data_IF_733850054065
#
_entry.id   IF_733850054065
#
_cell.length_a   1.000
_cell.length_b   1.000
_cell.length_c   1.000
_cell.angle_alpha   90.00
_cell.angle_beta   90.00
_cell.angle_gamma   90.00
#
_symmetry.space_group_name_H-M   'P 1'
#
loop_
_entity.id
_entity.type
_entity.pdbx_description
1 polymer ?
#
# COMPACT_ATOMS: atom_id res chain seq x y z
N UNK A 1 -5.14 6.69 -21.72
CA UNK A 1 -3.50 7.11 -21.92
C UNK A 1 -2.98 7.38 -20.44
N UNK A 2 -3.49 8.99 -20.14
CA UNK A 2 -3.15 9.81 -19.01
C UNK A 2 -3.11 8.94 -17.87
N UNK A 3 -4.43 8.57 -17.77
CA UNK A 3 -4.73 7.66 -16.59
C UNK A 3 -3.94 6.20 -16.23
N UNK A 4 -3.65 5.93 -17.34
CA UNK A 4 -2.73 4.78 -17.02
C UNK A 4 -1.14 4.96 -16.78
N UNK A 5 -0.45 6.33 -17.19
CA UNK A 5 0.28 6.56 -16.96
C UNK A 5 0.13 7.06 -15.35
N UNK A 6 -0.55 7.92 -15.08
CA UNK A 6 -0.59 8.16 -13.71
C UNK A 6 -0.80 7.63 -12.40
N UNK A 7 -1.63 6.28 -13.04
CA UNK A 7 -1.66 4.85 -12.28
C UNK A 7 -0.22 4.14 -11.76
N UNK A 8 0.76 4.34 -13.08
CA UNK A 8 1.63 3.21 -13.00
C UNK A 8 3.01 3.83 -11.84
N UNK A 9 2.66 5.21 -12.27
CA UNK A 9 3.82 6.47 -11.77
C UNK A 9 3.72 5.99 -9.93
N UNK A 10 2.10 6.62 -9.75
CA UNK A 10 1.73 6.36 -8.24
C UNK A 10 1.49 5.16 -7.82
N UNK A 11 1.89 3.95 -8.33
CA UNK A 11 1.90 2.73 -7.71
C UNK A 11 3.32 2.18 -7.23
N UNK A 12 4.25 2.41 -8.42
CA UNK A 12 5.93 2.14 -8.49
C UNK A 12 6.22 3.40 -7.36
N UNK A 13 6.40 4.50 -6.98
CA UNK A 13 6.58 6.10 -6.32
C UNK A 13 5.91 5.37 -5.12
N UNK A 14 4.54 5.25 -4.88
CA UNK A 14 4.24 4.08 -3.27
C UNK A 14 5.37 3.01 -2.58
N UNK A 15 5.16 2.04 -3.69
CA UNK A 15 6.02 0.87 -3.59
C UNK A 15 7.27 1.49 -3.00
N UNK A 16 8.43 1.51 -3.84
CA UNK A 16 9.97 2.51 -3.30
C UNK A 16 9.94 3.75 -2.07
N UNK A 17 9.03 3.99 -1.97
CA UNK A 17 8.49 5.21 -0.96
C UNK A 17 8.71 4.29 0.73
N UNK A 18 7.75 3.17 0.10
CA UNK A 18 7.63 2.26 1.82
C UNK A 18 8.62 1.33 1.62
N UNK A 19 9.53 0.73 0.64
CA UNK A 19 10.95 -0.08 1.00
C UNK A 19 11.51 0.93 1.09
N UNK A 20 11.86 1.92 0.98
CA UNK A 20 12.90 3.09 1.02
C UNK A 20 12.41 3.35 2.64
N UNK A 21 11.24 3.75 3.53
CA UNK A 21 10.79 3.91 4.71
C UNK A 21 11.01 2.95 5.58
N UNK A 22 10.64 1.80 5.20
CA UNK A 22 11.35 0.21 6.18
C UNK A 22 12.77 0.29 6.17
N UNK A 23 13.48 0.31 5.04
CA UNK A 23 15.13 0.59 5.02
C UNK A 23 15.21 1.55 5.77
N UNK A 24 14.90 2.39 6.28
CA UNK A 24 15.54 3.62 7.03
C UNK A 24 15.14 2.91 8.47
N UNK A 25 13.94 2.90 8.60
CA UNK A 25 13.83 2.74 9.95
C UNK A 25 13.68 1.26 10.65
N UNK A 26 14.28 0.11 10.16
CA UNK A 26 14.71 -1.02 10.13
C UNK A 26 15.94 -0.63 10.90
N UNK A 27 15.80 -1.87 12.31
CA UNK A 27 17.32 -2.37 12.86
C UNK A 27 18.05 -2.46 12.19
N UNK A 28 19.60 -2.19 11.84
CA UNK A 28 20.45 -3.15 11.03
C UNK A 28 20.28 -4.62 11.00
N UNK A 29 20.30 -5.05 12.45
CA UNK A 29 20.22 -6.35 12.47
C UNK A 29 18.71 -7.39 11.50
N UNK A 30 18.09 -6.71 11.61
CA UNK A 30 16.63 -7.66 11.21
C UNK A 30 16.17 -6.70 10.13
N UNK A 31 16.74 -5.78 9.83
CA UNK A 31 16.38 -5.32 8.39
C UNK A 31 15.87 -6.46 7.64
N UNK A 32 16.70 -7.07 6.77
CA UNK A 32 16.80 -8.01 6.03
C UNK A 32 15.16 -9.22 6.42
N UNK A 33 15.00 -9.62 8.10
CA UNK A 33 13.61 -10.00 8.69
C UNK A 33 12.08 -8.96 8.10
N UNK A 34 12.77 -8.00 8.39
CA UNK A 34 11.37 -6.73 8.46
C UNK A 34 11.60 -6.75 6.88
N UNK A 35 11.92 -6.54 6.03
CA UNK A 35 11.77 -6.67 4.47
C UNK A 35 11.37 -7.68 4.04
N UNK A 36 11.84 -9.01 4.36
CA UNK A 36 11.07 -9.89 4.05
C UNK A 36 9.57 -10.15 4.19
N UNK A 37 9.34 -10.02 5.53
CA UNK A 37 7.84 -9.62 6.41
C UNK A 37 6.96 -8.78 5.35
N UNK A 38 7.40 -7.37 4.76
CA UNK A 38 6.77 -6.67 3.89
C UNK A 38 6.81 -7.19 2.80
N UNK A 39 7.60 -8.13 1.76
CA UNK A 39 7.15 -8.64 0.85
C UNK A 39 6.13 -9.89 0.97
N UNK A 40 6.26 -10.28 2.04
CA UNK A 40 5.17 -11.71 2.30
C UNK A 40 3.74 -10.80 2.47
N UNK A 41 3.72 -9.57 3.00
CA UNK A 41 2.62 -9.07 3.22
C UNK A 41 2.14 -8.57 1.90
N UNK A 42 3.15 -8.11 0.94
CA UNK A 42 2.62 -8.11 -0.12
C UNK A 42 1.89 -9.17 -1.23
N UNK A 43 2.72 -10.38 -0.99
CA UNK A 43 2.48 -11.29 -1.52
C UNK A 43 0.89 -11.84 -1.19
N UNK A 44 0.85 -12.30 0.06
CA UNK A 44 -0.44 -12.32 0.72
C UNK A 44 -1.46 -11.06 -0.29
N UNK A 45 -1.11 -9.72 0.03
CA UNK A 45 -2.35 -8.71 -1.08
C UNK A 45 -2.45 -9.09 -2.38
N UNK A 46 -1.27 -9.60 -2.82
CA UNK A 46 -1.67 -9.82 -4.34
C UNK A 46 -2.75 -10.78 -4.33
N UNK A 47 -2.77 -12.30 -3.65
CA UNK A 47 -3.22 -13.53 -3.66
C UNK A 47 -4.77 -13.05 -3.29
N UNK A 48 -4.54 -12.06 -2.45
CA UNK A 48 -6.25 -12.04 -2.12
C UNK A 48 -7.29 -11.39 -2.74
N UNK A 49 -6.39 -9.86 -3.56
CA UNK A 49 -6.58 -9.35 -4.68
C UNK A 49 -6.97 -9.98 -5.86
N UNK A 50 -6.16 -10.96 -6.36
CA UNK A 50 -6.65 -11.53 -7.70
C UNK A 50 -7.38 -12.88 -7.40
N UNK A 51 -7.62 -13.54 -6.17
CA UNK A 51 -8.67 -14.09 -6.13
C UNK A 51 -10.40 -13.63 -5.99
N UNK A 52 -10.13 -12.75 -5.22
CA UNK A 52 -11.34 -11.79 -4.76
C UNK A 52 -11.74 -11.14 -6.35
N UNK A 53 -10.88 -10.71 -6.98
CA UNK A 53 -10.92 -9.76 -8.48
C UNK A 53 -11.30 -10.25 -9.50
N UNK A 54 -10.85 -12.23 -9.49
CA UNK A 54 -11.30 -12.78 -10.46
C UNK A 54 -12.76 -13.05 -10.13
N UNK A 55 -12.83 -14.21 -8.87
CA UNK A 55 -14.26 -14.02 -8.33
C UNK A 55 -15.23 -12.66 -9.28
N UNK A 56 -14.78 -11.85 -8.92
CA UNK A 56 -16.37 -10.57 -8.87
C UNK A 56 -16.06 -9.75 -10.27
N UNK A 57 -15.05 -10.13 -11.51
CA UNK A 57 -14.81 -10.35 -12.75
C UNK A 57 -16.02 -10.86 -13.52
N UNK A 58 -16.06 -12.40 -12.87
CA UNK A 58 -16.85 -13.37 -13.35
C UNK A 58 -17.94 -13.67 -13.25
N UNK A 59 -18.77 -12.81 -12.02
CA UNK A 59 -19.90 -12.53 -10.88
C UNK A 59 -20.70 -11.58 -11.48
N UNK A 60 -20.04 -10.37 -11.56
CA UNK A 60 -20.70 -9.13 -11.42
C UNK A 60 -20.36 -7.81 -12.58
N UNK A 61 -19.31 -7.93 -13.21
CA UNK A 61 -18.69 -7.22 -14.16
C UNK A 61 -16.74 -6.85 -14.36
N UNK A 62 -16.76 -6.70 -15.67
CA UNK A 62 -15.20 -6.53 -15.68
C UNK A 62 -14.76 -5.29 -15.80
N UNK A 63 -15.29 -4.29 -14.78
CA UNK A 63 -14.98 -2.98 -13.93
C UNK A 63 -14.90 -3.47 -12.60
N UNK A 64 -15.46 -4.12 -11.66
CA UNK A 64 -15.40 -4.58 -10.73
C UNK A 64 -13.96 -4.58 -9.70
N UNK A 65 -12.73 -5.16 -10.58
CA UNK A 65 -12.01 -5.39 -9.89
C UNK A 65 -11.30 -4.30 -9.43
N UNK A 66 -11.48 -3.21 -10.35
CA UNK A 66 -10.62 -1.86 -10.58
C UNK A 66 -11.35 -1.16 -9.23
N UNK A 67 -12.79 -1.49 -8.94
CA UNK A 67 -13.13 -0.78 -8.00
C UNK A 67 -12.59 -0.91 -6.23
N UNK A 68 -12.79 -2.40 -6.10
CA UNK A 68 -11.90 -2.62 -5.11
C UNK A 68 -10.44 -2.40 -5.14
N UNK A 69 -9.40 -2.33 -6.28
CA UNK A 69 -8.37 -2.26 -6.14
C UNK A 69 -7.86 -0.30 -5.91
N UNK A 70 -9.37 0.28 -5.92
CA UNK A 70 -9.12 1.61 -6.33
C UNK A 70 -9.83 2.28 -4.16
N UNK A 71 -10.68 0.97 -3.98
CA UNK A 71 -10.88 1.52 -2.55
C UNK A 71 -10.39 1.02 -1.62
N UNK A 72 -9.29 -0.03 -1.67
CA UNK A 72 -8.37 -0.38 -1.02
C UNK A 72 -7.41 0.33 -0.87
N UNK A 73 -6.50 1.15 -2.10
CA UNK A 73 -5.75 2.18 -1.86
C UNK A 73 -6.11 3.44 -1.39
N UNK A 74 -7.51 3.72 -1.45
CA UNK A 74 -8.10 4.37 -0.72
C UNK A 74 -7.82 4.34 0.80
N UNK A 75 -8.16 3.29 1.51
CA UNK A 75 -8.12 2.56 2.63
C UNK A 75 -6.53 3.02 3.04
N UNK A 76 -5.63 2.91 2.70
CA UNK A 76 -4.42 2.27 2.86
C UNK A 76 -3.58 4.36 2.72
N UNK A 77 -4.42 5.22 1.63
CA UNK A 77 -4.10 6.75 2.20
C UNK A 77 -4.66 7.29 3.16
N UNK A 78 -5.77 6.78 3.48
CA UNK A 78 -6.65 7.53 4.60
C UNK A 78 -5.80 6.92 6.05
N UNK A 79 -5.31 5.71 5.99
CA UNK A 79 -4.49 5.17 7.13
C UNK A 79 -2.93 5.96 7.44
N UNK A 80 -2.62 6.20 6.41
CA UNK A 80 -1.20 6.91 5.92
C UNK A 80 -1.68 8.26 6.77
N UNK A 81 -2.65 9.72 6.30
CA UNK A 81 -2.85 10.65 6.63
C UNK A 81 -3.28 10.98 8.14
N UNK A 82 -4.03 9.80 8.55
CA UNK A 82 -4.10 9.37 9.82
C UNK A 82 -3.04 8.99 10.93
N UNK A 83 -1.91 8.35 10.21
CA UNK A 83 -1.08 8.20 11.25
C UNK A 83 -0.13 9.54 10.90
N UNK A 84 0.20 10.03 9.84
CA UNK A 84 0.73 11.34 9.61
C UNK A 84 0.09 12.75 10.77
N UNK A 85 -1.28 12.15 11.06
CA UNK A 85 -1.54 13.48 11.62
C UNK A 85 -1.00 13.01 13.44
N UNK A 86 -1.41 12.03 13.68
CA UNK A 86 -0.62 11.13 14.99
C UNK A 86 0.79 11.78 14.93
N UNK A 87 1.67 11.36 14.04
CA UNK A 87 3.13 11.93 14.32
C UNK A 87 3.10 13.54 14.07
N UNK A 88 2.36 14.17 13.82
CA UNK A 88 2.70 15.76 13.96
C UNK A 88 2.16 15.99 15.29
N UNK A 89 1.50 15.55 15.87
CA UNK A 89 0.59 15.74 17.11
C UNK A 89 1.20 15.72 18.23
N UNK A 90 2.45 14.20 18.20
CA UNK A 90 3.27 13.92 18.97
C UNK A 90 4.59 14.92 19.23
N UNK A 91 5.18 15.34 17.98
CA UNK A 91 6.06 16.38 18.29
C UNK A 91 5.36 17.70 18.31
N UNK A 92 4.74 18.06 18.26
CA UNK A 92 3.79 19.08 18.90
C UNK A 92 3.56 19.50 20.39
N UNK A 93 3.74 17.90 20.98
CA UNK A 93 3.47 18.09 22.42
C UNK A 93 4.87 18.11 23.15
N UNK A 94 5.85 17.51 22.34
CA UNK A 94 7.16 17.69 22.53
C UNK A 94 7.92 18.66 22.32
N UNK A 95 8.01 19.65 21.89
CA UNK A 95 8.12 20.85 21.70
C UNK A 95 7.82 21.95 22.36
#
# INVERSE_FOLDING_TARGET
LIFFVLLGIGQISAFLGSQSLIGQEAPKEARGSVIGAFNISGAIGILFITTTGGRLFDGMSPKAPFIIVGAVNLLVMLGGLWLRAQEVNVKTVRA
#
